data_IF_246108193824
#
_entry.id   IF_246108193824
#
_cell.length_a   1.000
_cell.length_b   1.000
_cell.length_c   1.000
_cell.angle_alpha   90.00
_cell.angle_beta   90.00
_cell.angle_gamma   90.00
#
_symmetry.space_group_name_H-M   'P 1'
#
loop_
_entity.id
_entity.type
_entity.pdbx_description
1 polymer ?
#
# COMPACT_ATOMS: atom_id res chain seq x y z
N UNK A 1 11.64 38.51 13.37
CA UNK A 1 11.54 38.57 11.46
C UNK A 1 12.82 37.71 11.32
N UNK A 2 14.16 37.25 12.02
CA UNK A 2 15.05 36.60 11.47
C UNK A 2 14.19 34.88 12.31
N UNK A 3 14.00 34.90 13.30
CA UNK A 3 13.19 33.57 13.65
C UNK A 3 12.12 33.23 13.06
N UNK A 4 11.29 33.68 12.27
CA UNK A 4 10.10 33.48 11.35
C UNK A 4 10.74 33.08 9.98
N UNK A 5 11.55 33.52 9.38
CA UNK A 5 12.46 32.99 8.35
C UNK A 5 13.33 32.03 8.60
N UNK A 6 13.67 31.71 9.32
CA UNK A 6 14.47 30.54 9.69
C UNK A 6 13.51 29.29 10.25
N UNK A 7 12.28 29.42 10.87
CA UNK A 7 11.71 28.31 11.17
C UNK A 7 11.13 28.18 9.83
N UNK A 8 10.27 29.25 8.96
CA UNK A 8 9.90 28.76 7.79
C UNK A 8 10.84 28.33 6.58
N UNK A 9 11.69 27.96 6.79
CA UNK A 9 13.00 28.13 5.51
C UNK A 9 13.00 26.44 6.43
N UNK A 10 13.17 26.23 7.57
CA UNK A 10 13.45 24.84 7.89
C UNK A 10 12.25 23.89 7.70
N UNK A 11 11.34 24.54 8.24
CA UNK A 11 9.51 23.50 7.74
C UNK A 11 9.88 23.21 6.32
N UNK A 12 10.04 24.02 5.10
CA UNK A 12 10.03 24.17 3.69
C UNK A 12 11.54 22.85 3.35
N UNK A 13 12.22 22.79 4.05
CA UNK A 13 13.03 21.46 4.16
C UNK A 13 12.64 20.56 4.22
N UNK A 14 11.77 20.35 5.40
CA UNK A 14 11.45 19.11 6.25
C UNK A 14 10.52 18.86 5.01
N UNK A 15 9.12 19.72 4.40
CA UNK A 15 8.64 19.19 3.70
C UNK A 15 9.15 18.81 2.46
N UNK A 16 10.10 19.61 1.82
CA UNK A 16 10.80 18.71 0.44
C UNK A 16 11.25 17.78 0.53
N UNK A 17 12.07 17.15 2.14
CA UNK A 17 12.54 15.98 2.20
C UNK A 17 11.44 15.19 2.35
N UNK A 18 10.31 15.36 3.15
CA UNK A 18 9.19 14.34 3.03
C UNK A 18 8.06 14.11 1.53
N UNK A 19 8.30 15.51 0.88
CA UNK A 19 7.90 15.08 -0.51
C UNK A 19 8.65 14.23 -1.28
N UNK A 20 9.92 14.15 -1.76
CA UNK A 20 11.07 13.34 -1.70
C UNK A 20 10.66 12.23 -1.75
N UNK A 21 10.85 11.62 -0.11
CA UNK A 21 10.52 10.99 -0.09
C UNK A 21 9.15 9.67 -0.14
N UNK A 22 8.50 10.33 -0.41
CA UNK A 22 6.64 10.25 -0.88
C UNK A 22 6.65 9.85 -2.08
N UNK A 23 7.15 10.83 -2.79
CA UNK A 23 7.08 10.65 -4.27
C UNK A 23 8.27 9.66 -5.06
N UNK A 24 9.12 8.61 -4.21
CA UNK A 24 9.69 7.38 -4.80
C UNK A 24 9.45 7.03 -6.13
N UNK A 25 9.38 7.75 -7.16
CA UNK A 25 9.28 7.10 -8.55
C UNK A 25 10.66 7.12 -9.33
N UNK A 26 11.99 5.79 -9.05
CA UNK A 26 12.91 6.28 -9.75
C UNK A 26 12.74 5.68 -11.90
N UNK A 27 12.20 6.66 -12.01
CA UNK A 27 11.36 6.09 -13.49
C UNK A 27 11.01 4.85 -13.64
N UNK A 28 11.05 4.61 -15.11
CA UNK A 28 10.43 2.77 -15.31
C UNK A 28 11.27 1.75 -15.00
N UNK A 29 10.56 0.29 -14.89
CA UNK A 29 11.38 -0.55 -14.50
C UNK A 29 12.06 -1.21 -15.92
N UNK A 30 13.58 -1.01 -15.47
CA UNK A 30 14.60 -2.15 -16.33
C UNK A 30 14.04 -3.95 -16.50
N UNK A 31 14.65 -4.32 -17.41
CA UNK A 31 14.17 -5.29 -17.88
C UNK A 31 15.23 -6.30 -17.00
N UNK A 32 16.61 -5.70 -16.61
CA UNK A 32 17.24 -6.12 -15.65
C UNK A 32 16.90 -6.45 -13.65
N UNK A 33 16.16 -5.20 -13.53
CA UNK A 33 15.53 -5.27 -12.42
C UNK A 33 14.08 -6.38 -11.92
N UNK A 34 13.25 -6.15 -13.59
CA UNK A 34 12.75 -7.20 -13.35
C UNK A 34 12.67 -8.56 -13.15
N UNK A 35 13.84 -8.98 -13.83
CA UNK A 35 14.54 -10.31 -13.80
C UNK A 35 14.80 -10.74 -12.33
N UNK A 36 16.03 -9.61 -11.82
CA UNK A 36 16.18 -9.42 -10.58
C UNK A 36 15.21 -9.88 -9.38
N UNK A 37 13.88 -9.16 -9.52
CA UNK A 37 12.89 -9.28 -8.77
C UNK A 37 12.29 -10.52 -8.45
N UNK A 38 11.92 -11.31 -9.71
CA UNK A 38 11.16 -12.17 -10.41
C UNK A 38 12.14 -13.84 -9.63
N UNK A 39 13.81 -13.44 -10.20
CA UNK A 39 14.27 -15.01 -9.27
C UNK A 39 14.16 -14.73 -8.01
N UNK A 40 13.87 -13.91 -7.11
CA UNK A 40 13.64 -13.60 -6.00
C UNK A 40 12.08 -14.23 -5.44
N UNK A 41 11.53 -13.56 -6.37
CA UNK A 41 9.84 -13.84 -6.09
C UNK A 41 9.25 -15.44 -5.95
N UNK A 42 10.13 -16.11 -7.01
CA UNK A 42 9.89 -17.11 -7.36
C UNK A 42 10.24 -18.51 -6.39
N UNK A 43 11.27 -17.59 -5.85
CA UNK A 43 11.86 -18.39 -4.23
C UNK A 43 11.00 -18.39 -3.28
N UNK A 44 9.71 -17.57 -3.07
CA UNK A 44 9.12 -17.34 -2.08
C UNK A 44 8.41 -18.72 -1.02
N UNK A 45 8.30 -18.83 -0.21
CA UNK A 45 7.90 -20.17 0.24
C UNK A 45 6.65 -20.19 0.27
N UNK A 46 5.95 -20.55 -0.82
CA UNK A 46 5.18 -20.70 -1.54
C UNK A 46 4.43 -21.25 -2.54
N UNK A 47 3.16 -22.34 -2.42
CA UNK A 47 3.06 -23.22 -3.39
C UNK A 47 3.32 -22.76 -4.62
N UNK A 48 3.96 -23.53 -5.48
CA UNK A 48 4.91 -23.66 -6.68
C UNK A 48 3.88 -23.01 -7.81
N UNK A 49 2.93 -24.03 -7.99
CA UNK A 49 1.69 -23.47 -9.15
C UNK A 49 1.32 -21.87 -8.57
N UNK A 50 0.77 -21.41 -7.71
CA UNK A 50 0.66 -20.44 -6.82
C UNK A 50 2.07 -19.30 -7.25
N UNK A 51 3.06 -19.22 -7.28
CA UNK A 51 4.39 -18.90 -7.42
C UNK A 51 4.28 -18.46 -8.71
N UNK A 52 4.18 -19.78 -9.90
CA UNK A 52 4.22 -19.54 -10.76
C UNK A 52 2.98 -18.91 -11.80
N UNK A 53 1.52 -19.04 -11.60
CA UNK A 53 0.57 -18.12 -12.23
C UNK A 53 1.11 -16.87 -11.61
N UNK A 54 1.74 -16.58 -10.77
CA UNK A 54 1.83 -14.99 -10.12
C UNK A 54 2.84 -14.52 -10.72
N UNK A 55 3.73 -15.13 -11.01
CA UNK A 55 5.02 -14.73 -12.21
C UNK A 55 4.78 -14.21 -12.96
N UNK A 56 3.67 -15.02 -13.46
CA UNK A 56 3.46 -14.82 -15.15
C UNK A 56 3.01 -14.03 -15.48
N UNK A 57 1.39 -13.46 -14.75
CA UNK A 57 0.97 -12.26 -14.26
C UNK A 57 1.89 -11.19 -14.21
N UNK A 58 3.20 -11.30 -13.10
CA UNK A 58 3.34 -10.11 -12.62
C UNK A 58 4.70 -9.61 -13.67
N UNK A 59 5.07 -10.37 -14.53
CA UNK A 59 6.01 -9.78 -15.50
C UNK A 59 5.23 -9.41 -16.26
N UNK A 60 4.68 -9.31 -17.03
CA UNK A 60 4.20 -8.31 -18.05
C UNK A 60 3.10 -7.19 -17.52
N UNK A 61 3.00 -7.24 -16.67
CA UNK A 61 2.55 -5.96 -15.47
C UNK A 61 3.70 -5.03 -15.19
N UNK A 62 5.08 -5.70 -14.82
CA UNK A 62 6.21 -5.00 -14.19
C UNK A 62 6.72 -4.36 -15.79
N UNK A 63 6.68 -5.00 -16.88
CA UNK A 63 7.34 -4.49 -18.13
C UNK A 63 6.61 -3.66 -18.64
N UNK A 64 5.28 -3.31 -18.34
CA UNK A 64 4.44 -2.60 -18.74
C UNK A 64 4.39 -0.97 -17.76
N UNK A 65 5.53 -0.85 -16.78
CA UNK A 65 5.56 0.19 -16.01
C UNK A 65 5.31 1.40 -16.73
N UNK A 66 4.53 2.35 -16.03
CA UNK A 66 4.46 3.74 -16.25
C UNK A 66 5.16 4.94 -15.46
N UNK A 67 6.14 4.17 -14.53
CA UNK A 67 6.53 5.43 -13.27
C UNK A 67 5.33 6.03 -12.57
N UNK A 68 4.24 5.37 -12.56
CA UNK A 68 3.39 6.33 -11.56
C UNK A 68 2.49 5.49 -10.63
N UNK A 69 2.60 6.22 -9.32
CA UNK A 69 1.82 5.11 -8.70
C UNK A 69 0.73 4.08 -8.84
N UNK A 70 1.23 2.99 -8.37
CA UNK A 70 -0.25 1.59 -7.80
C UNK A 70 -0.70 1.64 -6.47
N UNK A 71 -1.91 1.14 -6.93
CA UNK A 71 -3.13 1.07 -5.84
C UNK A 71 -3.10 -0.50 -5.86
N UNK A 72 -3.06 -1.26 -5.12
CA UNK A 72 -3.11 -2.73 -4.76
C UNK A 72 -4.50 -3.10 -4.17
N UNK A 73 -5.36 -3.56 -4.76
CA UNK A 73 -6.59 -3.96 -4.32
C UNK A 73 -6.88 -5.15 -3.94
N UNK A 74 -6.93 -5.01 -2.75
CA UNK A 74 -7.14 -6.74 -2.02
C UNK A 74 -8.19 -7.48 -1.48
N UNK A 75 -8.77 -7.41 -2.28
CA UNK A 75 -10.52 -8.14 -2.23
C UNK A 75 -9.99 -9.58 -1.71
N UNK A 76 -10.12 -9.90 -0.33
CA UNK A 76 -9.69 -10.94 0.60
C UNK A 76 -11.04 -11.42 0.57
N UNK A 77 -11.18 -13.05 0.60
CA UNK A 77 -12.08 -13.79 1.25
C UNK A 77 -11.12 -14.88 2.35
N UNK A 78 -11.72 -14.91 3.54
CA UNK A 78 -10.95 -15.61 4.31
C UNK A 78 -11.07 -17.41 4.62
N UNK A 79 -10.62 -18.33 4.24
CA UNK A 79 -10.56 -19.79 4.61
C UNK A 79 -11.70 -19.61 5.34
N UNK A 80 -12.65 -20.92 5.75
CA UNK A 80 -12.99 -21.38 7.23
C UNK A 80 -11.89 -21.97 7.91
N UNK A 81 -11.01 -21.98 7.94
CA UNK A 81 -9.62 -22.61 8.75
C UNK A 81 -7.97 -22.37 8.00
N UNK A 82 -7.36 -22.02 8.44
CA UNK A 82 -5.77 -21.67 7.97
C UNK A 82 -5.66 -22.95 7.19
N UNK A 83 -4.98 -22.67 6.07
CA UNK A 83 -4.72 -23.57 5.32
C UNK A 83 -3.16 -24.40 5.43
N UNK A 84 -2.69 -25.34 5.04
CA UNK A 84 -1.34 -25.83 4.89
C UNK A 84 -0.67 -26.50 3.94
N UNK A 85 0.52 -25.79 3.56
CA UNK A 85 0.97 -26.38 1.94
C UNK A 85 2.65 -26.41 2.87
N UNK A 86 3.94 -27.31 2.06
CA UNK A 86 4.87 -27.71 2.31
C UNK A 86 5.59 -25.93 2.74
N UNK A 87 6.28 -25.62 3.57
CA UNK A 87 6.99 -24.85 3.99
C UNK A 87 6.23 -23.72 4.52
N UNK A 88 4.35 -23.64 5.34
CA UNK A 88 3.74 -22.84 6.15
C UNK A 88 4.25 -23.28 7.37
N UNK A 89 3.84 -22.08 8.04
CA UNK A 89 4.32 -22.54 9.51
C UNK A 89 3.26 -22.62 10.32
N UNK A 90 3.72 -23.08 11.13
CA UNK A 90 2.95 -23.40 12.38
C UNK A 90 1.71 -22.47 13.27
N UNK A 91 0.56 -22.58 12.43
CA UNK A 91 -0.11 -21.32 13.30
C UNK A 91 -1.37 -21.93 13.55
N UNK A 92 -1.44 -21.26 15.27
CA UNK A 92 -2.75 -21.77 15.55
C UNK A 92 -4.18 -21.65 16.13
N UNK A 93 -4.09 -20.20 15.35
CA UNK A 93 -5.05 -19.17 15.47
C UNK A 93 -6.06 -19.11 14.06
N UNK A 94 -6.65 -18.08 14.54
CA UNK A 94 -7.65 -18.02 12.88
C UNK A 94 -7.41 -17.47 11.57
N UNK A 95 -7.92 -17.52 10.46
CA UNK A 95 -7.11 -16.73 9.27
C UNK A 95 -7.48 -15.56 9.35
N UNK A 96 -8.02 -15.06 10.43
CA UNK A 96 -8.22 -13.35 10.72
C UNK A 96 -7.17 -12.91 11.12
N UNK A 97 -6.75 -13.53 12.49
CA UNK A 97 -5.27 -13.39 13.12
C UNK A 97 -4.11 -13.40 12.19
N UNK A 98 -4.05 -14.90 11.27
CA UNK A 98 -2.92 -15.07 10.32
C UNK A 98 -2.36 -13.77 9.11
N UNK A 99 -4.04 -13.48 8.72
CA UNK A 99 -3.69 -11.83 8.03
C UNK A 99 -3.66 -10.68 8.90
N UNK A 100 -4.07 -10.90 9.94
CA UNK A 100 -3.58 -9.71 10.62
C UNK A 100 -2.11 -9.25 11.22
N UNK A 101 -1.69 -11.13 11.47
CA UNK A 101 -0.25 -10.72 12.16
C UNK A 101 1.02 -10.75 10.64
N UNK A 102 0.10 -10.92 9.50
CA UNK A 102 0.95 -10.19 8.04
C UNK A 102 0.97 -8.86 7.95
N UNK A 103 -0.24 -8.47 8.35
CA UNK A 103 -0.51 -6.67 7.98
C UNK A 103 0.25 -5.73 8.70
N UNK A 104 -0.04 -6.11 10.24
CA UNK A 104 0.90 -5.86 11.07
C UNK A 104 2.45 -5.84 11.12
N UNK A 105 3.01 -6.55 10.70
CA UNK A 105 4.29 -7.03 10.16
C UNK A 105 4.74 -6.29 9.56
N UNK A 106 4.13 -6.07 8.18
CA UNK A 106 4.36 -5.45 7.39
C UNK A 106 4.43 -3.82 7.60
N UNK A 107 3.76 -2.98 8.44
CA UNK A 107 3.77 -2.12 8.71
C UNK A 107 5.13 -1.40 8.35
N UNK A 108 5.86 -1.36 8.63
CA UNK A 108 7.13 -0.63 9.03
C UNK A 108 7.64 -0.94 7.32
N UNK A 109 7.67 -2.38 7.18
CA UNK A 109 8.89 -2.30 5.89
C UNK A 109 7.52 -1.02 4.59
N UNK A 110 6.46 -1.39 4.49
CA UNK A 110 5.40 -0.41 4.11
C UNK A 110 5.91 1.19 4.05
N UNK A 111 5.60 1.70 5.38
CA UNK A 111 6.29 2.79 5.35
C UNK A 111 7.50 3.36 5.05
N UNK A 112 8.49 2.37 5.45
CA UNK A 112 10.41 2.87 4.87
C UNK A 112 10.00 2.99 3.36
N UNK A 113 9.26 2.65 2.46
CA UNK A 113 9.26 2.32 1.06
C UNK A 113 8.03 3.35 0.77
N UNK A 114 7.25 4.60 1.41
CA UNK A 114 6.55 5.22 1.23
C UNK A 114 5.32 4.82 0.94
N UNK A 115 4.89 3.51 1.65
CA UNK A 115 3.58 2.68 0.58
C UNK A 115 3.01 2.40 2.02
N UNK A 116 1.42 2.64 2.36
CA UNK A 116 0.76 2.29 3.24
C UNK A 116 -1.19 2.14 2.83
N UNK A 117 -1.27 1.33 3.41
CA UNK A 117 -3.08 1.43 3.29
C UNK A 117 -3.50 2.65 3.12
N UNK A 118 -4.46 2.81 2.10
CA UNK A 118 -5.22 3.92 2.19
C UNK A 118 -7.21 3.72 2.19
N UNK A 119 -7.43 2.81 2.47
CA UNK A 119 -8.55 2.20 3.04
C UNK A 119 -8.17 0.91 3.27
N UNK A 120 -9.44 0.55 4.47
CA UNK A 120 -9.15 -0.64 4.74
C UNK A 120 -10.71 -0.90 4.98
N UNK A 121 -11.67 -2.06 4.40
CA UNK A 121 -12.83 -2.10 5.12
C UNK A 121 -13.33 -3.59 4.90
N UNK A 122 -14.29 -3.76 6.02
CA UNK A 122 -14.88 -4.81 6.00
C UNK A 122 -16.48 -4.72 5.27
N UNK A 123 -16.88 -6.02 4.56
CA UNK A 123 -18.19 -6.08 4.04
C UNK A 123 -19.39 -5.98 5.64
N UNK A 124 -20.11 -5.41 5.17
CA UNK A 124 -21.63 -4.82 6.63
C UNK A 124 -22.24 -6.03 6.00
N UNK A 125 -22.73 -6.68 4.81
CA UNK A 125 -23.88 -7.31 4.45
C UNK A 125 -23.07 -7.86 3.02
N UNK A 126 -23.99 -8.96 2.33
CA UNK A 126 -23.66 -9.67 1.50
C UNK A 126 -23.34 -8.59 -0.06
N UNK A 127 -23.11 -8.63 -1.13
CA UNK A 127 -23.58 -8.02 -2.20
C UNK A 127 -24.52 -7.78 -2.56
N UNK A 128 -25.31 -6.13 -2.60
CA UNK A 128 -26.23 -5.87 -3.09
C UNK A 128 -26.39 -6.23 -4.54
N UNK A 129 -25.60 -6.48 -5.19
CA UNK A 129 -25.30 -6.50 -6.32
C UNK A 129 -24.94 -7.98 -7.09
N UNK A 130 -25.11 -8.84 -7.60
CA UNK A 130 -24.12 -9.97 -8.20
C UNK A 130 -24.71 -10.32 -9.44
N UNK A 131 -23.72 -10.83 -10.49
CA UNK A 131 -23.59 -10.78 -11.91
C UNK A 131 -23.42 -12.12 -12.31
N UNK A 132 -22.69 -12.49 -11.30
CA UNK A 132 -21.81 -13.80 -11.31
C UNK A 132 -22.18 -14.63 -9.89
N UNK A 133 -21.78 -16.16 -9.80
CA UNK A 133 -22.33 -16.68 -9.00
C UNK A 133 -20.99 -15.78 -7.69
N UNK A 134 -22.17 -15.74 -6.69
CA UNK A 134 -21.53 -14.40 -5.66
C UNK A 134 -20.65 -15.05 -4.84
N UNK A 135 -19.80 -14.03 -5.27
CA UNK A 135 -18.41 -14.12 -4.06
C UNK A 135 -18.59 -13.29 -2.42
N UNK A 136 -18.88 -13.81 -1.97
CA UNK A 136 -18.81 -13.15 -0.19
C UNK A 136 -17.22 -12.98 0.41
N UNK A 137 -16.79 -11.84 0.53
CA UNK A 137 -15.68 -10.93 1.27
C UNK A 137 -15.64 -10.94 2.34
N UNK A 138 -14.74 -10.81 2.73
CA UNK A 138 -14.41 -10.35 4.75
C UNK A 138 -13.04 -9.13 4.63
N UNK A 139 -12.55 -9.14 3.80
CA UNK A 139 -11.38 -7.51 3.81
C UNK A 139 -11.30 -7.20 2.45
N UNK A 140 -11.84 -5.74 2.43
CA UNK A 140 -10.74 -4.91 1.51
C UNK A 140 -10.23 -3.54 1.66
N UNK A 141 -8.73 -4.29 1.16
CA UNK A 141 -7.52 -3.09 1.73
C UNK A 141 -7.52 -2.90 0.53
N UNK A 142 -6.98 -1.14 -0.03
CA UNK A 142 -6.25 -0.20 -0.66
C UNK A 142 -4.72 -0.11 -0.19
N UNK A 143 -4.04 -0.87 -0.85
CA UNK A 143 -2.25 0.31 -0.55
C UNK A 143 -1.93 0.53 -1.72
N UNK A 144 -1.52 1.81 -1.37
CA UNK A 144 -0.52 2.29 -2.41
C UNK A 144 1.08 2.23 -2.35
N UNK A 145 1.25 2.11 -3.05
CA UNK A 145 3.01 1.93 -3.73
C UNK A 145 3.01 2.97 -4.61
N UNK A 146 4.21 4.33 -4.31
CA UNK A 146 4.92 5.16 -4.77
C UNK A 146 4.78 4.79 -6.66
N UNK A 147 5.13 3.37 -6.72
CA UNK A 147 6.05 3.11 -8.04
C UNK A 147 5.65 1.48 -8.28
N UNK A 148 5.47 0.71 -9.50
CA UNK A 148 5.78 -0.91 -9.54
C UNK A 148 6.89 -1.44 -8.74
N UNK A 149 8.24 -0.58 -9.07
CA UNK A 149 9.45 -0.90 -8.65
C UNK A 149 9.05 -1.41 -7.39
N UNK A 150 8.61 0.18 -6.29
CA UNK A 150 8.36 -0.27 -5.34
C UNK A 150 7.74 -1.24 -4.35
N UNK A 151 6.87 -1.94 -5.13
CA UNK A 151 6.05 -3.20 -4.98
C UNK A 151 6.77 -4.10 -5.36
N UNK A 152 7.49 -4.24 -6.03
CA UNK A 152 8.27 -5.15 -6.20
C UNK A 152 9.37 -5.98 -5.50
N UNK A 153 10.41 -4.72 -4.91
CA UNK A 153 11.49 -4.04 -4.22
C UNK A 153 10.49 -4.88 -2.79
N UNK A 154 9.43 -4.27 -2.63
CA UNK A 154 8.81 -4.59 -1.38
C UNK A 154 8.45 -6.34 -1.27
N UNK A 155 8.13 -7.28 -1.83
CA UNK A 155 7.76 -8.51 -2.25
C UNK A 155 9.02 -9.12 -1.97
N UNK A 156 10.10 -9.04 -3.08
CA UNK A 156 11.43 -9.11 -3.13
C UNK A 156 12.47 -9.09 -1.69
N UNK A 157 11.49 -8.30 -0.17
CA UNK A 157 12.52 -8.07 0.93
C UNK A 157 13.09 -8.72 1.41
N UNK A 158 13.97 -9.32 2.03
CA UNK A 158 14.45 -10.61 2.89
C UNK A 158 13.51 -10.91 3.79
N UNK A 159 12.81 -9.57 4.63
CA UNK A 159 12.07 -9.65 5.68
C UNK A 159 10.26 -9.61 5.54
N UNK A 160 9.99 -9.70 4.26
CA UNK A 160 8.67 -10.05 3.48
C UNK A 160 8.56 -11.92 3.54
N UNK A 161 9.75 -12.33 3.06
CA UNK A 161 9.53 -14.17 2.42
C UNK A 161 8.89 -14.94 3.76
N UNK A 162 9.57 -14.58 5.13
CA UNK A 162 9.11 -15.29 6.42
C UNK A 162 7.32 -15.00 6.55
N UNK A 163 6.90 -13.43 5.91
CA UNK A 163 6.07 -13.52 6.50
C UNK A 163 5.19 -13.45 5.76
N UNK A 164 5.35 -13.62 4.14
CA UNK A 164 4.46 -14.06 2.81
C UNK A 164 3.45 -15.33 3.25
N UNK A 165 3.52 -16.21 3.64
CA UNK A 165 3.20 -17.33 4.42
C UNK A 165 1.60 -17.40 4.66
N UNK A 166 1.95 -16.38 5.65
CA UNK A 166 0.69 -16.24 6.53
C UNK A 166 -0.45 -15.44 5.98
N UNK A 167 -0.36 -14.73 4.88
CA UNK A 167 -1.56 -14.40 4.47
C UNK A 167 -1.84 -15.33 3.28
N UNK A 168 -1.28 -16.38 3.07
CA UNK A 168 -1.40 -17.34 1.56
C UNK A 168 -2.25 -18.58 2.60
N UNK A 169 -1.72 -18.48 4.12
CA UNK A 169 -2.67 -20.19 4.68
C UNK A 169 -4.40 -19.08 5.07
N UNK A 170 -4.07 -18.21 4.61
CA UNK A 170 -5.02 -17.57 5.51
C UNK A 170 -6.28 -16.91 4.94
N UNK A 171 -5.96 -16.59 3.50
CA UNK A 171 -6.80 -16.07 2.12
C UNK A 171 -6.99 -16.56 1.01
N UNK A 172 -8.12 -16.50 0.06
CA UNK A 172 -8.48 -16.38 -1.12
C UNK A 172 -8.31 -14.84 -1.41
N UNK A 173 -7.26 -14.27 -1.83
CA UNK A 173 -6.85 -13.27 -2.74
C UNK A 173 -7.09 -12.73 -4.33
N UNK A 174 -7.96 -12.21 -4.59
CA UNK A 174 -7.79 -11.57 -5.64
C UNK A 174 -6.82 -9.78 -5.33
N UNK A 175 -5.30 -10.05 -5.95
CA UNK A 175 -5.04 -8.66 -5.89
C UNK A 175 -4.73 -8.02 -7.08
N UNK A 176 -5.38 -7.13 -7.57
CA UNK A 176 -5.76 -5.90 -8.65
C UNK A 176 -5.00 -4.70 -8.19
N UNK A 177 -3.95 -4.76 -9.80
CA UNK A 177 -3.32 -3.32 -9.32
C UNK A 177 -4.01 -2.31 -10.50
N UNK A 178 -4.06 -1.45 -9.85
CA UNK A 178 -5.05 -0.68 -10.33
C UNK A 178 -4.18 1.17 -10.66
N UNK A 179 -4.39 1.71 -11.75
CA UNK A 179 -3.73 3.28 -11.83
C UNK A 179 -4.25 4.19 -11.01
N UNK A 180 -3.61 5.31 -10.70
CA UNK A 180 -3.88 6.39 -10.00
C UNK A 180 -4.75 7.32 -10.79
N UNK A 181 -6.40 6.90 -10.67
CA UNK A 181 -7.59 7.43 -10.53
C UNK A 181 -7.69 8.96 -10.29
N UNK A 182 -8.92 9.60 -10.38
CA UNK A 182 -9.17 11.07 -9.07
C UNK A 182 -9.24 9.87 -7.89
N UNK A 183 -8.33 10.44 -6.75
CA UNK A 183 -8.23 10.12 -5.19
C UNK A 183 -8.90 11.44 -4.68
N UNK A 184 -10.05 11.98 -4.22
CA UNK A 184 -10.79 13.34 -3.29
C UNK A 184 -10.58 12.55 -1.88
N UNK A 185 -9.23 13.37 -1.38
CA UNK A 185 -9.33 13.10 0.24
C UNK A 185 -10.61 13.43 0.86
N UNK A 186 -10.67 12.99 2.08
CA UNK A 186 -12.13 13.39 2.66
C UNK A 186 -11.88 15.17 2.92
N UNK A 187 -13.22 15.52 2.30
CA UNK A 187 -13.35 17.12 2.20
C UNK A 187 -13.34 17.35 3.87
N UNK A 188 -13.91 16.78 4.83
CA UNK A 188 -13.56 17.70 5.95
C UNK A 188 -11.98 17.85 6.26
N UNK A 189 -11.05 17.65 5.98
CA UNK A 189 -9.56 18.17 5.85
C UNK A 189 -9.43 19.16 5.26
N UNK A 190 -9.93 19.43 3.88
CA UNK A 190 -9.63 20.42 3.43
C UNK A 190 -10.75 22.01 3.30
N UNK A 191 -12.17 21.46 4.03
CA UNK A 191 -12.87 22.53 4.59
C UNK A 191 -12.16 23.18 5.48
N UNK A 192 -11.71 21.90 6.80
CA UNK A 192 -10.98 22.74 7.96
C UNK A 192 -9.28 23.36 7.64
N UNK A 193 -8.70 22.76 7.19
CA UNK A 193 -7.47 23.56 6.40
C UNK A 193 -7.99 24.88 6.38
N UNK A 194 -8.96 24.59 4.95
CA UNK A 194 -9.22 25.98 4.58
C UNK A 194 -9.87 27.26 5.64
N UNK A 195 -10.40 26.84 6.41
CA UNK A 195 -10.69 27.86 7.49
C UNK A 195 -9.29 28.34 8.35
N UNK A 196 -8.61 27.25 8.90
CA UNK A 196 -7.81 27.32 9.71
C UNK A 196 -6.49 28.60 9.12
N UNK A 197 -6.29 28.35 7.76
CA UNK A 197 -5.65 28.95 6.49
C UNK A 197 -6.47 30.58 6.87
N UNK A 198 -7.58 30.75 6.67
CA UNK A 198 -7.85 31.46 6.43
C UNK A 198 -8.08 32.45 8.33
N UNK A 199 -8.57 31.69 9.11
CA UNK A 199 -7.99 32.65 10.62
C UNK A 199 -6.99 33.03 10.66
N UNK A 200 -5.76 32.07 10.07
CA UNK A 200 -4.44 32.67 10.32
C UNK A 200 -4.07 34.25 9.65
N UNK A 201 -4.38 33.57 8.42
CA UNK A 201 -4.19 35.24 7.46
C UNK A 201 -4.68 36.14 8.04
N UNK A 202 -6.34 36.43 8.36
CA UNK A 202 -6.67 37.35 9.33
C UNK A 202 -6.13 38.36 10.29
N UNK A 203 -5.53 37.00 11.14
CA UNK A 203 -5.07 37.14 12.14
C UNK A 203 -3.73 37.62 12.56
N UNK A 204 -2.75 37.41 11.16
CA UNK A 204 -1.59 38.02 10.44
C UNK A 204 -1.87 39.46 9.64
N UNK A 205 -3.03 39.32 9.23
CA UNK A 205 -3.41 41.07 8.69
C UNK A 205 -3.78 42.19 9.47
N UNK A 206 -4.33 41.54 10.27
CA UNK A 206 -4.82 42.49 11.67
C UNK A 206 -3.61 42.99 12.48
N UNK A 207 -2.44 41.67 12.93
CA UNK A 207 -1.83 41.88 13.90
C UNK A 207 -0.70 43.27 13.17
N UNK A 208 -0.48 42.75 11.21
CA UNK A 208 0.25 44.06 10.75
C UNK A 208 0.03 45.27 10.62
N UNK A 209 -2.17 45.27 10.90
CA UNK A 209 -1.89 46.40 10.67
C UNK A 209 -2.29 47.59 11.99
N UNK A 210 -1.86 47.00 12.51
CA UNK A 210 -2.68 47.12 14.30
C UNK A 210 -1.54 47.72 15.18
N UNK A 211 -0.15 47.03 14.61
CA UNK A 211 0.99 47.17 15.39
C UNK A 211 1.97 47.35 15.07
#
# INVERSE_FOLDING_TARGET
>A
MWFELILGAALMILYMAFWAWHSQGAGKLTQAEIDQYLAIIEKLPLPEKGVEAFTARLRPWAEADDGKPVYMFNLIHFFPRVQMFPGAPEFKGTPEQANAHYEKSLIWLWLSHASYPTFIGVPQARNLINIQPERTWGNMTVVRYPSRRTFLKLISHPSYAPLAPYKFIAVELDLVPVSRGTVVPDLRWLVGGGFAIAFLLLGWVRAALLG
#
